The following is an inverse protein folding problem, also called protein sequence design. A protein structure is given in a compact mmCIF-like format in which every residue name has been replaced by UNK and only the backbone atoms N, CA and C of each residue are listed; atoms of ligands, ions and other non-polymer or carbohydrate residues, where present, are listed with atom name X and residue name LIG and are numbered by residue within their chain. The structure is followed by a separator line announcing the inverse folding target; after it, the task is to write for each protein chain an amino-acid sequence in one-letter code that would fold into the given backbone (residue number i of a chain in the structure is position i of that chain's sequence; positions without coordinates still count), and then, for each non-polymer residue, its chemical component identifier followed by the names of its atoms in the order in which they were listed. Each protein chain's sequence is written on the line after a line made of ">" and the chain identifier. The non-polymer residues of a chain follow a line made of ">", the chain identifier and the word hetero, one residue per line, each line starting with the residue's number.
data_IF_507376770591
#
_entry.id   IF_507376770591
#
_cell.length_a   1.000
_cell.length_b   1.000
_cell.length_c   1.000
_cell.angle_alpha   90.00
_cell.angle_beta   90.00
_cell.angle_gamma   90.00
#
_symmetry.space_group_name_H-M   'P 1'
#
loop_
_entity.id
_entity.type
_entity.pdbx_description
1 polymer ?
#
# COMPACT_ATOMS: atom_id res chain seq x y z
N UNK A 1 -21.94 -5.83 14.90
CA UNK A 1 -20.78 -5.24 14.45
C UNK A 1 -20.82 -4.60 13.64
N UNK A 2 -20.51 -3.45 13.23
CA UNK A 2 -20.60 -2.39 11.88
C UNK A 2 -19.31 -2.81 11.12
N UNK A 3 -19.92 -3.05 9.82
CA UNK A 3 -18.64 -3.48 8.85
C UNK A 3 -18.46 -2.16 7.25
N UNK A 4 -17.32 -2.30 6.99
CA UNK A 4 -17.44 -1.08 5.67
C UNK A 4 -16.34 -1.46 4.62
N UNK A 5 -16.72 -1.78 3.56
CA UNK A 5 -15.28 -1.81 2.61
C UNK A 5 -15.27 -0.46 1.98
N UNK A 6 -13.81 0.10 1.75
CA UNK A 6 -13.64 1.18 0.90
C UNK A 6 -12.76 0.88 0.32
N UNK A 7 -12.31 1.96 -0.80
CA UNK A 7 -11.67 2.23 -1.91
C UNK A 7 -10.97 3.42 -1.97
N UNK A 8 -10.31 3.87 -2.57
CA UNK A 8 -10.24 5.61 -3.25
C UNK A 8 -8.95 5.09 -4.48
N UNK A 9 -9.18 6.45 -5.11
CA UNK A 9 -8.96 6.95 -6.24
C UNK A 9 -8.32 8.39 -6.44
N UNK A 10 -7.75 8.78 -6.17
CA UNK A 10 -6.77 10.60 -6.14
C UNK A 10 -6.47 10.62 -8.02
N UNK A 11 -7.16 10.87 -8.54
CA UNK A 11 -6.64 11.75 -9.77
C UNK A 11 -5.88 12.70 -9.97
N UNK A 12 -4.42 12.57 -9.21
CA UNK A 12 -3.83 14.02 -9.51
C UNK A 12 -3.61 14.67 -10.64
N UNK A 13 -3.81 16.18 -10.75
CA UNK A 13 -3.86 16.72 -11.44
C UNK A 13 -2.49 16.70 -12.37
N UNK A 14 -2.25 16.64 -13.86
CA UNK A 14 -1.14 15.97 -14.46
C UNK A 14 0.27 17.07 -13.93
N UNK A 15 0.28 18.12 -13.99
CA UNK A 15 1.49 19.48 -13.53
C UNK A 15 1.47 19.10 -12.15
N UNK A 16 0.79 18.31 -11.23
CA UNK A 16 1.26 18.06 -9.88
C UNK A 16 1.70 16.41 -10.16
N UNK A 17 1.52 15.88 -10.72
CA UNK A 17 2.29 14.54 -10.94
C UNK A 17 4.01 14.26 -10.65
N UNK A 18 4.10 13.93 -8.97
CA UNK A 18 5.80 13.65 -9.72
C UNK A 18 6.39 12.82 -10.62
N UNK A 19 7.15 13.23 -11.21
CA UNK A 19 8.14 12.92 -12.09
C UNK A 19 9.34 11.83 -11.81
N UNK A 20 9.08 10.85 -11.25
CA UNK A 20 10.26 10.38 -10.59
C UNK A 20 11.62 10.09 -12.05
N UNK A 21 12.39 10.62 -11.87
CA UNK A 21 13.97 10.10 -12.78
C UNK A 21 13.90 8.46 -13.39
N UNK A 22 13.46 7.90 -12.68
CA UNK A 22 13.35 6.44 -13.03
C UNK A 22 12.05 6.09 -13.96
N UNK A 23 11.24 7.03 -14.25
CA UNK A 23 9.88 6.80 -14.73
C UNK A 23 11.07 7.75 -16.05
N UNK A 24 11.30 8.25 -16.17
CA UNK A 24 12.05 9.03 -17.46
C UNK A 24 13.43 7.95 -17.98
N UNK A 25 12.52 6.41 -18.94
CA UNK A 25 13.34 5.23 -19.34
C UNK A 25 13.71 5.87 -20.49
N UNK A 26 13.97 5.97 -21.16
CA UNK A 26 14.31 6.81 -22.96
C UNK A 26 13.51 8.44 -23.56
N UNK A 27 14.06 8.75 -24.24
CA UNK A 27 14.33 10.08 -24.73
C UNK A 27 12.51 10.49 -25.39
N UNK A 28 11.61 9.53 -25.78
CA UNK A 28 10.53 9.18 -25.93
C UNK A 28 9.98 7.82 -25.29
N UNK A 29 9.66 7.48 -24.50
CA UNK A 29 8.92 6.79 -23.53
C UNK A 29 8.12 7.83 -22.72
N UNK A 30 6.56 7.24 -22.60
CA UNK A 30 5.44 8.18 -21.48
C UNK A 30 6.00 7.64 -20.35
N UNK A 31 6.40 8.71 -19.30
CA UNK A 31 6.68 8.18 -18.09
C UNK A 31 5.37 7.05 -17.34
N UNK A 32 5.78 6.50 -16.67
CA UNK A 32 5.10 4.94 -16.14
C UNK A 32 3.91 5.51 -15.13
N UNK A 33 3.77 6.67 -14.03
CA UNK A 33 2.59 7.16 -13.52
C UNK A 33 1.63 7.58 -14.57
N UNK A 34 2.04 8.68 -15.86
CA UNK A 34 1.03 9.03 -17.09
C UNK A 34 0.38 7.62 -17.63
N UNK A 35 1.27 6.50 -17.90
CA UNK A 35 0.34 5.02 -18.60
C UNK A 35 -0.74 4.29 -17.03
N UNK A 36 -0.24 4.79 -15.82
CA UNK A 36 -0.74 4.37 -15.10
C UNK A 36 -2.07 5.21 -14.70
N UNK A 37 -2.50 6.30 -14.58
CA UNK A 37 -3.00 7.27 -14.78
C UNK A 37 -3.92 7.00 -15.68
N UNK A 38 -3.84 6.67 -16.74
CA UNK A 38 -4.55 6.66 -18.20
C UNK A 38 -5.08 5.04 -18.23
N UNK A 39 -4.52 4.12 -17.38
CA UNK A 39 -5.04 2.73 -17.19
C UNK A 39 -6.54 3.08 -16.43
N UNK A 40 -5.98 3.51 -15.50
CA UNK A 40 -6.69 3.91 -13.94
C UNK A 40 -8.61 4.56 -15.06
N UNK A 41 -8.25 5.53 -15.70
CA UNK A 41 -9.04 6.37 -16.42
C UNK A 41 -10.41 5.59 -17.21
N UNK A 42 -9.03 4.72 -17.89
CA UNK A 42 -9.97 3.96 -18.84
C UNK A 42 -10.86 2.67 -18.11
N UNK A 43 -10.45 2.29 -17.13
CA UNK A 43 -10.68 1.15 -16.57
C UNK A 43 -11.57 1.43 -15.25
N UNK A 44 -12.34 3.09 -15.26
CA UNK A 44 -12.44 3.51 -13.86
C UNK A 44 -13.63 3.20 -13.71
N UNK A 45 -14.95 2.99 -14.35
CA UNK A 45 -16.10 2.59 -13.60
C UNK A 45 -16.18 1.14 -13.94
N UNK A 46 -15.25 0.29 -14.40
CA UNK A 46 -15.46 -1.34 -14.27
C UNK A 46 -14.82 -1.69 -12.81
N UNK A 47 -13.40 -1.31 -12.31
CA UNK A 47 -13.07 -1.32 -10.86
C UNK A 47 -14.10 -0.47 -10.18
N UNK A 48 -14.68 0.51 -10.42
CA UNK A 48 -15.67 0.99 -9.36
C UNK A 48 -16.74 0.15 -8.95
N UNK A 49 -17.42 -0.18 -10.52
CA UNK A 49 -18.55 -1.48 -10.92
C UNK A 49 -17.99 -3.05 -9.99
N UNK A 50 -16.89 -3.02 -9.90
CA UNK A 50 -16.63 -4.36 -9.32
C UNK A 50 -16.62 -4.75 -7.62
N UNK A 51 -15.84 -3.24 -7.12
CA UNK A 51 -16.17 -3.41 -5.96
C UNK A 51 -17.14 -3.14 -5.58
N UNK A 52 -18.35 -2.58 -5.90
CA UNK A 52 -19.72 -2.32 -5.43
C UNK A 52 -20.15 -3.83 -5.77
N UNK A 53 -19.82 -4.12 -6.60
CA UNK A 53 -20.60 -5.70 -7.15
C UNK A 53 -20.41 -6.82 -5.86
N UNK A 54 -18.69 -6.79 -5.10
CA UNK A 54 -18.43 -7.22 -4.61
C UNK A 54 -18.91 -6.94 -2.58
N UNK A 55 -18.74 -5.96 -2.68
CA UNK A 55 -19.51 -5.28 -1.57
C UNK A 55 -21.13 -5.78 -1.26
N UNK A 56 -22.07 -5.57 -2.30
CA UNK A 56 -23.09 -5.84 -2.18
C UNK A 56 -23.59 -7.60 -2.17
N UNK A 57 -22.56 -8.40 -2.72
CA UNK A 57 -22.51 -10.20 -2.43
C UNK A 57 -22.20 -10.45 -1.46
N UNK A 58 -21.83 -9.83 -0.59
CA UNK A 58 -21.66 -9.85 1.24
C UNK A 58 -22.18 -9.68 1.77
N UNK A 59 -23.16 -8.07 1.58
CA UNK A 59 -23.86 -7.32 2.50
C UNK A 59 -23.28 -6.45 3.04
N UNK A 60 -22.34 -6.41 2.53
CA UNK A 60 -21.41 -4.95 3.47
C UNK A 60 -21.50 -3.59 2.53
N UNK A 61 -21.41 -2.18 3.30
CA UNK A 61 -21.46 -1.10 2.44
C UNK A 61 -20.25 -0.63 2.06
N UNK A 62 -20.11 -0.24 0.74
CA UNK A 62 -19.12 0.23 0.39
C UNK A 62 -18.82 2.05 0.26
N UNK A 63 -17.86 2.42 0.75
CA UNK A 63 -17.50 3.59 0.27
C UNK A 63 -16.04 4.05 -0.59
N UNK A 64 -16.51 5.34 -1.73
CA UNK A 64 -15.40 5.35 -2.62
C UNK A 64 -15.11 7.02 -2.42
N UNK A 65 -13.39 6.96 -2.07
CA UNK A 65 -12.80 8.19 -2.05
C UNK A 65 -12.40 9.10 -3.17
N UNK A 66 -12.61 9.55 -3.70
CA UNK A 66 -11.98 10.86 -4.65
C UNK A 66 -11.04 12.05 -4.17
N UNK A 67 -10.15 12.50 -5.53
CA UNK A 67 -9.83 13.87 -5.31
C UNK A 67 -10.92 15.00 -5.19
N UNK A 68 -10.97 14.62 -3.51
CA UNK A 68 -12.38 16.27 -3.22
C UNK A 68 -11.17 16.84 -2.24
N UNK A 69 -12.51 18.04 -1.13
CA UNK A 69 -11.60 19.18 -0.08
C UNK A 69 -11.39 18.07 1.02
N UNK A 70 -11.48 17.17 1.13
CA UNK A 70 -11.05 16.34 2.16
C UNK A 70 -9.57 15.95 1.97
N UNK A 71 -9.11 15.75 0.34
CA UNK A 71 -7.96 15.11 0.51
C UNK A 71 -7.09 16.07 0.19
N UNK A 72 -7.83 17.38 -0.36
CA UNK A 72 -6.64 18.78 -0.73
C UNK A 72 -6.34 18.98 0.63
N UNK A 73 -7.34 18.91 1.72
CA UNK A 73 -7.21 19.46 3.43
C UNK A 73 -5.79 18.61 3.87
N UNK A 74 -5.89 17.40 3.80
CA UNK A 74 -4.68 16.64 3.94
C UNK A 74 -3.83 16.60 3.81
N UNK A 75 -3.59 16.71 2.15
CA UNK A 75 -2.23 17.12 1.05
C UNK A 75 -1.97 18.58 2.02
N UNK A 76 -2.20 19.73 1.67
CA UNK A 76 -2.32 20.66 2.31
C UNK A 76 -1.39 20.75 3.72
N UNK A 77 -1.79 19.83 4.59
CA UNK A 77 -1.42 19.88 6.07
C UNK A 77 -0.22 19.44 5.97
N UNK A 78 0.15 17.94 5.10
CA UNK A 78 1.26 17.34 5.11
C UNK A 78 2.18 17.73 4.78
N UNK A 79 1.95 18.41 3.48
CA UNK A 79 3.25 19.04 2.60
C UNK A 79 3.69 20.64 3.50
N UNK A 80 2.74 21.06 4.38
CA UNK A 80 2.92 22.07 5.14
C UNK A 80 3.99 21.79 6.26
N UNK A 81 4.02 20.97 6.66
CA UNK A 81 5.09 20.63 7.12
C UNK A 81 5.84 18.85 6.68
N UNK A 82 5.92 18.78 5.75
CA UNK A 82 7.02 17.80 5.36
C UNK A 82 6.82 17.93 3.25
N UNK A 83 6.97 19.30 3.47
CA UNK A 83 7.35 19.73 1.74
C UNK A 83 8.14 19.16 1.23
N UNK A 84 9.05 18.13 2.00
CA UNK A 84 9.47 16.65 0.79
C UNK A 84 8.93 15.91 0.94
N UNK A 85 7.97 15.42 0.94
CA UNK A 85 7.28 14.65 0.80
C UNK A 85 6.74 14.39 -0.51
N UNK A 86 6.52 13.36 -1.63
CA UNK A 86 6.02 13.44 -2.94
C UNK A 86 4.27 13.33 -2.85
N UNK A 87 3.75 13.88 -3.86
CA UNK A 87 2.53 13.39 -3.96
C UNK A 87 1.92 12.09 -3.84
N UNK A 88 2.44 11.12 -4.73
CA UNK A 88 1.99 9.83 -4.44
C UNK A 88 2.77 9.13 -3.04
N UNK A 89 3.44 9.40 -1.82
CA UNK A 89 3.72 9.09 -0.74
C UNK A 89 2.82 9.60 0.01
N UNK A 90 2.14 11.43 -0.42
CA UNK A 90 0.73 11.47 0.55
C UNK A 90 -0.35 11.19 0.24
N UNK A 91 -0.93 10.60 -1.12
CA UNK A 91 -1.83 9.93 -1.76
C UNK A 91 -1.87 8.42 -0.42
N UNK A 92 -0.59 7.81 -0.08
CA UNK A 92 -0.58 6.52 0.55
C UNK A 92 -0.43 6.51 2.13
N UNK A 93 0.15 7.69 2.51
CA UNK A 93 -0.22 8.12 3.50
C UNK A 93 -2.44 8.42 3.86
N UNK A 94 -2.73 8.96 2.87
CA UNK A 94 -4.44 9.48 3.09
C UNK A 94 -4.94 7.99 3.25
N UNK A 95 -4.56 6.96 2.73
CA UNK A 95 -5.35 5.64 2.32
C UNK A 95 -5.20 4.99 4.09
N UNK A 96 -4.49 5.86 4.44
CA UNK A 96 -4.27 4.80 6.00
C UNK A 96 -5.19 5.84 7.62
N UNK A 97 -5.16 7.27 6.98
CA UNK A 97 -5.86 8.36 7.38
C UNK A 97 -7.26 8.34 7.40
N UNK A 98 -7.77 7.50 6.07
CA UNK A 98 -9.26 7.38 6.14
C UNK A 98 -9.37 5.71 6.98
N UNK A 99 -8.69 4.75 7.23
CA UNK A 99 -8.99 3.77 7.71
C UNK A 99 -9.09 4.34 9.06
N UNK A 100 -8.30 5.46 9.72
CA UNK A 100 -8.66 5.65 10.96
C UNK A 100 -9.91 6.37 11.22
N UNK A 101 -10.19 7.16 10.19
CA UNK A 101 -11.04 8.01 10.14
C UNK A 101 -12.47 7.00 10.12
N UNK A 102 -12.21 6.35 9.42
CA UNK A 102 -13.55 5.26 9.18
C UNK A 102 -13.81 4.32 10.47
N UNK A 103 -12.97 3.76 11.55
CA UNK A 103 -12.50 2.93 12.59
C UNK A 103 -13.45 3.65 13.51
N UNK A 104 -13.88 4.95 13.76
CA UNK A 104 -14.85 5.68 14.77
C UNK A 104 -16.05 5.46 14.60
N UNK A 105 -16.73 4.93 13.37
CA UNK A 105 -17.93 5.04 13.24
C UNK A 105 -18.24 3.02 13.20
N UNK A 106 -16.82 1.93 12.43
CA UNK A 106 -16.94 0.83 12.06
C UNK A 106 -16.06 0.25 12.66
N UNK A 107 -16.55 -0.79 13.11
CA UNK A 107 -15.80 -2.31 14.06
C UNK A 107 -14.87 -2.55 13.27
N UNK A 108 -15.13 -2.77 12.04
CA UNK A 108 -14.34 -3.76 10.79
C UNK A 108 -14.17 -3.06 9.70
N UNK A 109 -13.45 -3.34 9.26
CA UNK A 109 -12.76 -2.14 8.20
C UNK A 109 -12.23 -2.95 6.97
N UNK A 110 -12.53 -3.53 5.71
CA UNK A 110 -11.70 -3.72 4.64
C UNK A 110 -11.05 -2.69 3.18
N UNK A 111 -9.86 -2.30 3.57
CA UNK A 111 -9.39 -1.87 2.62
C UNK A 111 -9.00 -2.47 1.04
N UNK A 112 -9.53 -1.87 0.09
CA UNK A 112 -9.13 -2.27 -1.33
C UNK A 112 -8.64 -1.23 -2.38
N UNK A 113 -7.14 -1.26 -2.68
CA UNK A 113 -6.52 -0.34 -3.31
C UNK A 113 -7.49 -0.56 -4.67
N UNK A 114 -7.43 0.53 -5.81
CA UNK A 114 -8.40 1.08 -6.62
C UNK A 114 -8.08 -0.64 -7.65
N UNK A 115 -6.77 -0.45 -7.69
CA UNK A 115 -6.49 -1.75 -8.80
C UNK A 115 -6.39 -2.99 -7.88
N UNK A 116 -7.34 -3.47 -7.06
CA UNK A 116 -7.56 -4.69 -6.82
C UNK A 116 -9.08 -5.26 -7.27
N UNK A 117 -9.04 -6.04 -7.75
CA UNK A 117 -10.34 -6.80 -8.69
C UNK A 117 -10.71 -7.68 -7.79
N UNK A 118 -12.18 -8.03 -7.54
CA UNK A 118 -13.10 -9.29 -6.45
C UNK A 118 -13.19 -9.98 -7.88
N UNK A 119 -12.68 -11.25 -7.61
CA UNK A 119 -13.04 -12.47 -8.36
C UNK A 119 -14.52 -13.28 -7.60
N UNK A 120 -14.65 -12.88 -6.40
CA UNK A 120 -14.93 -13.91 -5.52
C UNK A 120 -16.44 -13.21 -5.08
N UNK A 121 -17.64 -14.13 -4.55
CA UNK A 121 -18.39 -13.64 -3.60
C UNK A 121 -18.32 -14.55 -1.90
N UNK A 122 -16.66 -14.47 -2.04
CA UNK A 122 -16.62 -15.03 -0.53
C UNK A 122 -16.44 -14.04 0.87
N UNK A 123 -17.45 -13.66 1.49
CA UNK A 123 -17.14 -12.96 2.40
C UNK A 123 -15.82 -12.71 3.07
N UNK A 124 -15.20 -11.73 2.90
CA UNK A 124 -13.64 -11.71 3.51
C UNK A 124 -13.97 -11.67 5.40
N UNK A 125 -14.77 -10.91 5.71
CA UNK A 125 -15.05 -10.81 7.16
C UNK A 125 -15.10 -12.38 7.85
N UNK A 126 -15.61 -13.30 6.64
CA UNK A 126 -16.25 -14.79 7.64
C UNK A 126 -15.11 -15.59 7.04
N UNK A 127 -13.99 -15.50 6.28
CA UNK A 127 -12.91 -16.18 6.47
C UNK A 127 -11.68 -15.80 7.00
N UNK A 128 -11.65 -14.20 7.77
CA UNK A 128 -10.49 -13.53 8.34
C UNK A 128 -10.98 -13.29 9.72
N UNK A 129 -10.77 -13.72 10.50
CA UNK A 129 -11.70 -12.96 12.01
C UNK A 129 -10.05 -11.85 12.16
N UNK A 130 -11.16 -10.30 11.78
CA UNK A 130 -10.26 -9.74 12.41
C UNK A 130 -9.95 -9.04 13.93
N UNK A 131 -10.37 -10.07 14.84
CA UNK A 131 -10.34 -10.10 16.43
C UNK A 131 -9.05 -10.76 16.80
N UNK A 132 -7.87 -11.51 15.65
CA UNK A 132 -7.00 -12.09 15.66
C UNK A 132 -5.86 -11.48 15.43
N UNK A 133 -5.80 -10.29 14.73
CA UNK A 133 -5.00 -9.18 13.92
C UNK A 133 -5.60 -8.77 12.81
N UNK A 134 -4.33 -7.62 12.38
CA UNK A 134 -4.72 -7.03 11.31
C UNK A 134 -4.62 -7.97 9.99
N UNK A 135 -5.03 -7.90 8.87
CA UNK A 135 -5.40 -8.69 8.01
C UNK A 135 -4.20 -8.43 6.78
N UNK A 136 -2.84 -8.54 6.12
CA UNK A 136 -2.12 -7.83 5.21
C UNK A 136 -1.30 -9.27 4.66
N UNK A 137 -0.61 -8.77 3.18
CA UNK A 137 -0.08 -9.23 2.72
C UNK A 137 1.58 -9.60 2.83
N UNK A 138 2.29 -10.43 3.27
CA UNK A 138 3.51 -10.64 3.21
C UNK A 138 4.43 -10.53 1.83
N UNK A 139 5.07 -9.55 1.68
CA UNK A 139 6.31 -9.76 0.46
C UNK A 139 7.59 -9.84 0.64
N UNK A 140 7.74 -10.45 2.08
CA UNK A 140 9.02 -10.35 1.75
C UNK A 140 9.71 -11.63 1.43
N UNK A 141 8.95 -12.31 0.80
CA UNK A 141 9.91 -13.23 -0.44
C UNK A 141 10.29 -12.91 -1.31
N UNK A 142 10.02 -11.11 -1.81
CA UNK A 142 10.78 -10.35 -2.84
C UNK A 142 12.09 -9.80 -2.34
N UNK A 143 12.44 -10.04 -1.23
CA UNK A 143 13.67 -8.99 -1.10
C UNK A 143 14.86 -9.95 -1.40
N UNK A 144 16.01 -9.18 -1.84
CA UNK A 144 17.20 -9.65 -2.06
C UNK A 144 18.06 -9.73 -0.58
N UNK A 145 19.09 -10.59 -0.94
CA UNK A 145 19.93 -10.74 0.00
C UNK A 145 21.18 -9.31 0.25
N UNK A 146 21.51 -8.89 1.16
CA UNK A 146 22.80 -8.07 1.35
C UNK A 146 23.61 -7.87 -0.03
N UNK A 147 24.37 -9.25 0.13
CA UNK A 147 25.00 -9.92 -0.76
C UNK A 147 24.94 -9.74 -2.42
N UNK A 148 23.44 -10.37 -2.98
CA UNK A 148 23.06 -9.53 -4.09
C UNK A 148 23.15 -8.23 -4.26
N UNK A 149 22.57 -7.48 -3.46
CA UNK A 149 22.43 -5.70 -3.79
C UNK A 149 23.75 -5.36 -3.54
N UNK A 150 24.84 -5.73 -3.43
CA UNK A 150 26.41 -5.09 -3.44
C UNK A 150 27.45 -5.70 -4.83
N UNK A 151 26.76 -6.62 -5.21
CA UNK A 151 27.35 -7.76 -6.19
C UNK A 151 26.13 -6.64 -7.75
N UNK A 152 25.21 -6.50 -7.54
CA UNK A 152 23.97 -5.78 -8.08
C UNK A 152 24.41 -4.42 -8.92
N UNK A 153 24.30 -4.26 -10.29
CA UNK A 153 24.87 -2.90 -10.52
C UNK A 153 23.27 -2.17 -11.01
N UNK A 154 22.00 -3.07 -10.88
CA UNK A 154 20.96 -2.20 -11.41
C UNK A 154 20.39 -1.76 -10.01
N UNK A 155 19.51 -1.29 -10.29
CA UNK A 155 18.35 -0.15 -8.78
C UNK A 155 17.59 -1.75 -8.06
N UNK A 156 17.51 -1.82 -7.07
CA UNK A 156 17.28 -2.46 -5.89
C UNK A 156 15.73 -2.45 -6.21
N UNK A 157 15.19 -3.56 -5.93
CA UNK A 157 13.52 -3.40 -5.86
C UNK A 157 12.73 -2.65 -4.82
N UNK A 158 11.81 -2.69 -4.98
CA UNK A 158 10.93 -1.40 -4.06
C UNK A 158 10.89 -2.53 -2.24
N UNK A 159 10.33 -3.97 -2.57
CA UNK A 159 10.32 -5.12 -1.45
C UNK A 159 11.63 -5.06 -0.49
N UNK A 160 12.89 -5.00 -1.42
CA UNK A 160 14.26 -4.86 -0.84
C UNK A 160 13.86 -3.12 0.16
N UNK A 161 14.05 -2.43 -0.78
CA UNK A 161 14.40 -0.91 0.12
C UNK A 161 13.81 -1.13 1.22
N UNK A 162 12.02 -1.21 1.46
CA UNK A 162 11.18 -0.96 2.16
C UNK A 162 12.02 -1.99 3.53
N UNK A 163 12.35 -3.29 3.15
CA UNK A 163 12.49 -4.44 4.32
C UNK A 163 14.02 -3.42 5.18
N UNK A 164 14.71 -3.50 4.41
CA UNK A 164 15.96 -2.47 4.80
C UNK A 164 15.84 -1.40 5.65
N UNK A 165 14.65 -0.76 5.17
CA UNK A 165 14.46 0.34 5.84
C UNK A 165 13.68 0.61 7.20
N UNK A 166 12.80 -0.08 6.56
CA UNK A 166 12.36 -0.37 8.36
C UNK A 166 12.96 -1.14 9.45
N UNK A 167 14.10 -2.20 8.68
CA UNK A 167 15.31 -2.55 9.83
C UNK A 167 16.04 -1.45 10.18
N UNK A 168 16.61 -0.55 9.26
CA UNK A 168 17.42 1.08 10.03
C UNK A 168 16.14 1.45 10.94
N UNK A 169 14.84 1.92 10.63
CA UNK A 169 13.93 2.66 11.64
C UNK A 169 13.88 1.80 12.67
N UNK A 170 13.48 0.33 12.64
CA UNK A 170 13.75 -0.41 14.05
C UNK A 170 15.06 -0.02 15.09
N UNK A 171 16.19 -0.23 14.25
CA UNK A 171 17.37 0.40 15.20
C UNK A 171 17.30 0.85 15.72
N UNK A 172 17.38 2.01 14.85
CA UNK A 172 17.05 3.64 15.43
C UNK A 172 15.97 4.03 16.85
N UNK A 173 15.36 3.00 16.99
CA UNK A 173 14.57 2.76 18.05
C UNK A 173 14.93 1.77 19.20
N UNK A 174 15.73 1.34 18.98
CA UNK A 174 16.34 -0.06 19.56
C UNK A 174 15.60 -0.89 19.54
N UNK A 175 14.61 -1.28 18.56
CA UNK A 175 13.94 -2.89 18.62
C UNK A 175 14.50 -4.01 17.76
N UNK A 176 13.99 -4.56 18.14
CA UNK A 176 14.19 -5.91 16.83
C UNK A 176 14.35 -5.45 15.39
N UNK A 177 15.44 -5.43 14.64
CA UNK A 177 15.06 -5.59 13.42
C UNK A 177 14.28 -6.35 12.38
N UNK A 178 14.11 -7.55 13.27
CA UNK A 178 13.15 -8.46 12.49
C UNK A 178 11.61 -8.22 11.87
N UNK A 179 12.06 -7.76 10.74
CA UNK A 179 10.69 -7.34 9.98
C UNK A 179 10.05 -7.91 8.85
N UNK A 180 8.18 -8.38 8.43
CA UNK A 180 8.30 -8.76 7.23
C UNK A 180 8.23 -7.05 6.30
N UNK A 181 8.42 -7.48 5.34
CA UNK A 181 7.54 -6.49 4.11
C UNK A 181 5.86 -6.76 3.69
N UNK A 182 5.53 -5.08 4.15
CA UNK A 182 4.17 -5.41 3.95
C UNK A 182 3.67 -5.06 2.75
N UNK A 183 2.47 -5.67 2.11
CA UNK A 183 1.69 -4.80 1.04
C UNK A 183 0.26 -4.40 1.74
N UNK A 184 0.09 -3.20 1.82
CA UNK A 184 -1.19 -2.54 2.02
C UNK A 184 -1.93 -2.05 0.75
N UNK A 185 -1.81 -2.95 -0.27
CA UNK A 185 -2.91 -2.89 -1.13
C UNK A 185 -4.42 -3.21 -0.77
N UNK A 186 -4.38 -4.09 0.23
CA UNK A 186 -5.32 -5.00 1.16
C UNK A 186 -4.94 -4.76 2.36
N UNK A 187 -6.37 -4.17 3.07
CA UNK A 187 -6.15 -4.50 4.88
C UNK A 187 -7.38 -4.23 5.30
N UNK A 188 -7.55 -5.66 6.32
CA UNK A 188 -8.42 -6.09 6.77
C UNK A 188 -8.46 -5.33 8.31
N UNK A 189 -9.01 -4.77 8.97
CA UNK A 189 -8.62 -3.93 10.07
C UNK A 189 -9.89 -4.27 10.81
N UNK A 190 -9.56 -4.04 12.82
CA UNK A 190 -10.50 -3.57 13.77
C UNK A 190 -10.15 -2.81 14.45
N UNK A 191 -11.21 -1.69 14.77
CA UNK A 191 -10.64 -0.79 15.73
C UNK A 191 -9.94 -1.43 16.95
N UNK A 192 -10.05 -2.25 17.61
CA UNK A 192 -8.99 -2.41 18.38
C UNK A 192 -7.36 -2.21 18.31
N UNK A 193 -7.25 -3.21 17.22
CA UNK A 193 -5.67 -3.31 16.33
C UNK A 193 -5.41 -1.88 15.70
N UNK A 194 -6.25 -0.77 15.02
CA UNK A 194 -5.73 -0.12 14.59
C UNK A 194 -5.27 1.04 15.57
N UNK A 195 -6.01 1.06 16.78
CA UNK A 195 -6.08 1.63 18.14
C UNK A 195 -4.53 1.33 18.68
N UNK A 196 -4.13 0.10 18.53
CA UNK A 196 -3.17 -0.80 19.11
C UNK A 196 -1.82 -0.47 18.15
N UNK A 197 -2.22 -0.34 17.10
CA UNK A 197 -1.12 0.14 15.95
C UNK A 197 -0.75 1.90 15.78
N UNK A 198 -1.49 2.38 16.35
CA UNK A 198 -1.27 4.05 16.75
C UNK A 198 -0.29 4.68 15.70
N UNK A 199 -0.38 4.27 14.41
CA UNK A 199 -0.02 4.82 12.97
C UNK A 199 0.39 5.66 12.93
N UNK A 200 -0.52 7.46 13.58
CA UNK A 200 -0.42 8.94 13.75
C UNK A 200 0.10 9.29 14.34
N UNK A 201 0.50 8.34 15.51
CA UNK A 201 0.61 8.92 17.14
C UNK A 201 2.03 9.88 17.28
N UNK A 202 3.07 8.95 16.30
CA UNK A 202 4.60 9.66 16.46
C UNK A 202 5.05 9.89 14.75
N UNK A 203 3.88 10.10 14.51
CA UNK A 203 4.23 11.14 13.01
C UNK A 203 5.74 11.63 12.33
N UNK A 204 5.56 12.65 13.38
CA UNK A 204 6.66 13.79 12.90
C UNK A 204 7.93 13.16 13.41
N UNK A 205 7.75 13.17 14.23
CA UNK A 205 9.27 11.86 14.95
C UNK A 205 9.51 10.26 13.79
N UNK A 206 8.41 9.79 13.29
CA UNK A 206 8.93 8.73 12.79
C UNK A 206 9.41 9.60 11.18
N UNK A 207 8.70 10.72 10.63
CA UNK A 207 9.22 11.00 9.79
C UNK A 207 10.42 11.76 9.57
N UNK A 208 10.89 12.36 10.33
CA UNK A 208 12.30 12.48 10.94
C UNK A 208 13.06 11.53 10.79
N UNK A 209 13.24 10.62 11.75
CA UNK A 209 13.88 9.39 11.83
C UNK A 209 14.09 8.99 10.00
N UNK A 210 12.76 8.85 9.42
CA UNK A 210 13.22 8.71 8.05
C UNK A 210 13.93 9.69 7.47
N UNK A 211 13.80 11.03 7.32
CA UNK A 211 14.87 12.07 6.88
C UNK A 211 15.68 11.96 7.25
N UNK A 212 16.73 12.09 8.22
CA UNK A 212 17.92 11.25 9.10
C UNK A 212 18.52 10.37 8.40
N UNK A 213 17.65 8.81 8.29
CA UNK A 213 18.30 7.84 7.52
C UNK A 213 18.98 7.68 5.72
N UNK A 214 18.04 9.02 5.19
CA UNK A 214 18.09 9.41 4.07
C UNK A 214 19.41 10.02 3.60
N UNK A 215 20.02 10.57 4.83
CA UNK A 215 21.55 11.33 4.65
C UNK A 215 22.74 10.28 5.24
N UNK A 216 22.21 9.23 5.93
CA UNK A 216 22.71 8.40 6.77
C UNK A 216 23.68 7.05 6.07
N UNK A 217 24.79 7.68 5.23
CA UNK A 217 25.19 6.15 4.48
C UNK A 217 26.21 5.17 4.96
N UNK A 218 26.48 5.60 6.56
CA UNK A 218 27.30 4.93 7.22
C UNK A 218 26.81 3.65 8.22
N UNK A 219 25.49 3.69 8.06
CA UNK A 219 24.80 2.35 8.51
C UNK A 219 24.10 1.11 7.56
N UNK A 220 24.39 1.36 6.26
CA UNK A 220 23.46 0.65 4.85
C UNK A 220 24.12 1.41 3.56
N UNK A 221 24.45 0.55 2.93
CA UNK A 221 24.96 0.68 1.74
C UNK A 221 24.35 1.81 1.12
N UNK A 222 24.88 2.36 0.19
CA UNK A 222 24.41 3.77 -0.25
C UNK A 222 22.79 3.68 -1.19
N UNK A 223 23.09 2.60 -2.40
CA UNK A 223 21.96 1.80 -2.88
C UNK A 223 20.69 1.69 -2.34
N UNK A 224 21.00 1.59 -0.66
CA UNK A 224 20.05 1.57 -0.17
C UNK A 224 19.15 2.37 0.64
N UNK A 225 20.11 3.51 1.07
CA UNK A 225 19.86 4.92 1.13
C UNK A 225 19.03 5.46 0.26
N UNK A 226 19.86 5.61 -0.87
CA UNK A 226 19.47 6.03 -1.99
C UNK A 226 17.86 5.70 -2.40
N UNK A 227 17.57 4.62 -2.11
CA UNK A 227 15.89 3.96 -2.25
C UNK A 227 15.60 4.13 -0.84
N UNK A 228 15.79 5.08 0.00
CA UNK A 228 15.36 5.55 0.86
C UNK A 228 14.06 6.29 1.45
N UNK A 229 12.64 5.82 0.47
CA UNK A 229 11.83 6.66 0.63
C UNK A 229 10.66 6.96 2.14
N UNK A 230 9.72 7.99 2.02
CA UNK A 230 8.57 8.15 2.80
C UNK A 230 7.52 6.86 3.19
N UNK A 231 7.87 6.18 2.82
CA UNK A 231 6.69 4.90 2.21
C UNK A 231 6.15 4.64 3.38
N UNK A 232 4.28 4.52 3.18
CA UNK A 232 3.39 4.24 4.09
C UNK A 232 3.70 2.69 4.74
N UNK A 233 4.42 1.94 3.62
CA UNK A 233 4.36 0.51 3.87
C UNK A 233 5.34 0.06 4.74
N UNK A 234 6.41 0.75 4.57
CA UNK A 234 7.65 0.83 5.33
C UNK A 234 7.43 1.58 7.02
N UNK A 235 7.10 2.54 7.20
CA UNK A 235 6.46 2.66 8.47
C UNK A 235 4.81 1.80 9.42
N UNK A 236 4.13 1.51 8.49
CA UNK A 236 3.54 0.66 8.91
C UNK A 236 3.88 -1.02 9.24
N UNK A 237 5.20 -1.55 8.90
CA UNK A 237 5.77 -2.81 9.24
C UNK A 237 6.83 -2.22 10.81
N UNK A 238 7.10 -0.98 10.74
CA UNK A 238 7.35 0.01 12.23
C UNK A 238 6.74 -0.29 13.18
N UNK A 239 5.47 0.14 13.13
CA UNK A 239 4.59 0.27 13.71
C UNK A 239 3.98 -0.98 13.93
N UNK A 240 3.57 -2.29 13.93
CA UNK A 240 3.26 -3.71 14.10
C UNK A 240 4.18 -4.05 14.60
N UNK A 241 6.00 -4.01 14.52
CA UNK A 241 6.62 -4.47 15.14
C UNK A 241 6.55 -3.38 16.74
N UNK A 242 6.59 -2.40 16.71
CA UNK A 242 6.89 -1.34 17.83
C UNK A 242 5.67 -0.86 18.54
N UNK A 243 4.84 -1.70 18.26
CA UNK A 243 3.46 -1.93 19.43
C UNK A 243 3.00 -3.10 19.20
N UNK A 244 3.84 -4.21 19.05
CA UNK A 244 3.50 -5.55 18.96
C UNK A 244 1.86 -5.95 18.55
N UNK A 245 1.68 -5.80 17.20
CA UNK A 245 0.30 -5.83 17.06
C UNK A 245 -0.13 -6.91 16.21
N UNK A 246 -1.29 -7.89 16.58
CA UNK A 246 -0.84 -9.18 15.43
C UNK A 246 -1.17 -8.94 14.54
N UNK A 247 -0.89 -10.03 13.67
CA UNK A 247 -1.56 -9.88 12.28
C UNK A 247 -1.14 -10.98 11.85
N UNK A 248 -2.49 -11.10 10.82
CA UNK A 248 -3.01 -12.67 9.90
C UNK A 248 -2.29 -11.44 8.29
N UNK A 249 -1.64 -13.05 7.71
CA UNK A 249 -0.83 -12.93 6.48
C UNK A 249 -1.80 -13.32 5.65
N UNK A 250 -2.48 -12.31 4.80
CA UNK A 250 -3.11 -13.39 3.35
C UNK A 250 -2.66 -14.05 2.37
N UNK A 251 -3.21 -15.17 2.17
CA UNK A 251 -2.45 -16.23 1.45
C UNK A 251 -2.36 -15.44 0.24
N UNK A 252 -2.22 -16.14 -1.05
CA UNK A 252 -2.24 -15.73 -2.60
C UNK A 252 -3.53 -15.95 -2.88
N UNK A 253 -4.52 -16.80 -2.20
CA UNK A 253 -5.88 -16.80 -2.75
C UNK A 253 -6.50 -15.27 -2.78
N UNK A 254 -6.24 -14.61 -1.50
CA UNK A 254 -7.00 -13.44 -0.86
C UNK A 254 -5.95 -12.69 -1.86
N UNK A 255 -5.22 -12.18 -2.13
CA UNK A 255 -4.12 -11.38 -2.23
C UNK A 255 -2.97 -12.16 -3.36
N UNK A 256 -3.48 -12.14 -4.77
CA UNK A 256 -2.57 -12.53 -5.99
C UNK A 256 -2.22 -11.43 -6.41
N UNK A 257 -1.01 -11.47 -5.90
CA UNK A 257 -0.14 -9.70 -6.72
C UNK A 257 0.02 -10.11 -8.16
N UNK A 258 -0.39 -9.78 -8.82
CA UNK A 258 -0.59 -9.89 -10.75
C UNK A 258 0.53 -8.82 -11.43
N UNK A 259 1.88 -9.40 -11.57
CA UNK A 259 2.66 -8.32 -12.01
C UNK A 259 2.79 -8.72 -13.80
N UNK A 260 3.68 -9.85 -13.77
CA UNK A 260 4.08 -10.61 -14.78
C UNK A 260 3.50 -11.55 -15.80
N UNK A 261 3.09 -12.43 -14.97
CA UNK A 261 2.01 -13.29 -15.00
C UNK A 261 1.24 -13.04 -16.34
N UNK A 262 0.98 -14.02 -17.32
CA UNK A 262 0.63 -14.36 -18.46
C UNK A 262 -1.24 -14.80 -18.12
N UNK A 263 -1.30 -15.43 -16.75
CA UNK A 263 -2.62 -16.36 -16.10
C UNK A 263 -3.15 -15.99 -14.47
N UNK A 264 -4.27 -16.40 -14.66
CA UNK A 264 -4.84 -15.39 -13.15
C UNK A 264 -5.23 -17.14 -12.60
N UNK A 265 -4.87 -17.43 -11.45
CA UNK A 265 -5.17 -18.80 -10.89
C UNK A 265 -6.63 -19.23 -10.35
N UNK A 266 -7.18 -20.08 -10.97
CA UNK A 266 -9.09 -19.99 -10.63
C UNK A 266 -9.34 -20.02 -9.42
N UNK A 267 -8.38 -20.03 -8.58
CA UNK A 267 -8.61 -20.07 -6.89
C UNK A 267 -9.15 -18.64 -6.59
N UNK A 268 -8.26 -18.16 -7.07
CA UNK A 268 -7.92 -16.80 -6.74
C UNK A 268 -9.11 -15.69 -6.40
N UNK A 269 -9.30 -15.35 -5.18
CA UNK A 269 -10.03 -14.23 -5.01
C UNK A 269 -10.32 -12.87 -5.20
N UNK A 270 -9.38 -12.47 -4.79
CA UNK A 270 -8.85 -10.68 -5.22
C UNK A 270 -7.14 -10.84 -6.19
N UNK A 271 -7.18 -10.18 -6.73
CA UNK A 271 -6.48 -9.81 -7.79
C UNK A 271 -5.91 -8.30 -7.42
N UNK A 272 -4.28 -8.14 -7.15
CA UNK A 272 -3.72 -6.63 -7.15
C UNK A 272 -3.16 -6.32 -8.38
N UNK A 273 -3.83 -6.35 -9.10
CA UNK A 273 -3.35 -5.35 -10.56
C UNK A 273 -1.83 -4.60 -10.43
N UNK A 274 -0.73 -4.95 -10.00
CA UNK A 274 0.37 -4.08 -10.04
C UNK A 274 0.85 -3.23 -11.05
N UNK A 275 0.37 -4.07 -12.30
CA UNK A 275 1.27 -4.00 -13.59
C UNK A 275 0.00 -2.98 -14.64
N UNK A 276 -0.71 -2.95 -13.84
CA UNK A 276 -2.79 -2.10 -14.32
C UNK A 276 -2.69 -3.18 -15.70
N UNK A 277 -2.61 -4.24 -16.08
CA UNK A 277 -3.44 -5.24 -16.79
C UNK A 277 -4.78 -5.79 -16.88
N UNK A 278 -5.39 -4.29 -16.65
CA UNK A 278 -6.92 -5.10 -16.48
C UNK A 278 -7.23 -5.67 -17.55
N UNK A 279 -7.08 -5.90 -18.42
CA UNK A 279 -7.65 -6.79 -19.76
C UNK A 279 -7.83 -8.19 -18.95
N UNK A 280 -6.97 -9.05 -18.66
CA UNK A 280 -6.66 -10.17 -17.93
C UNK A 280 -7.54 -10.33 -17.10
N UNK A 281 -7.33 -9.19 -16.22
CA UNK A 281 -8.58 -9.17 -14.68
C UNK A 281 -9.83 -9.92 -15.36
N UNK A 282 -10.29 -8.84 -16.17
CA UNK A 282 -11.61 -8.37 -16.59
C UNK A 282 -11.66 -9.98 -17.81
N UNK A 283 -10.94 -10.70 -18.43
CA UNK A 283 -11.48 -11.48 -18.89
C UNK A 283 -11.73 -13.40 -17.79
N UNK A 284 -10.93 -13.19 -16.63
CA UNK A 284 -11.23 -14.24 -15.38
C UNK A 284 -12.17 -13.66 -14.65
N UNK A 285 -12.32 -12.53 -14.61
CA UNK A 285 -14.13 -11.99 -14.04
C UNK A 285 -15.34 -12.22 -14.51
N UNK A 286 -14.92 -12.33 -16.13
CA UNK A 286 -16.71 -12.72 -16.89
C UNK A 286 -16.50 -14.09 -17.21
N UNK A 287 -15.26 -15.07 -16.68
CA UNK A 287 -15.45 -16.59 -17.12
C UNK A 287 -16.19 -17.32 -16.07
#
# INVERSE_FOLDING_TARGET
>A
MKRIIYSFYIDIPEDELDIFDRDVLKKDEVPRNIITKNEFKYNYFKLLANKKWYAESIGVPFMMFEYDLRYQKFEKEVKKYYPFITTYNVVNFYKLNLLYELSKTYDEILYLDFDVVCLTKDNFFNNWNLDKGIAVFDNTFKVNTMETITKQTQTIRSPTAKYYNAQAMLMEKNLSPINKVINTGIIGANKEHLNKLKYFDDFDNDIKTMKNLTTNYDVFPKKIVDFFGYDNETLFSVKLNEHNVPVQWLDNKWHYFFDRQGFIPKETKFVHAINKKFDVCWRRYYA
#
